data_IF_700626713421
#
_entry.id   IF_700626713421
#
_cell.length_a   1.000
_cell.length_b   1.000
_cell.length_c   1.000
_cell.angle_alpha   90.00
_cell.angle_beta   90.00
_cell.angle_gamma   90.00
#
_symmetry.space_group_name_H-M   'P 1'
#
loop_
_entity.id
_entity.type
_entity.pdbx_description
1 polymer ?
#
# COMPACT_ATOMS: atom_id res chain seq x y z
N UNK A 1 -13.59 -6.80 -8.42
CA UNK A 1 -14.19 -6.32 -6.97
C UNK A 1 -14.12 -4.68 -6.57
N UNK A 2 -15.87 -4.52 -6.42
CA UNK A 2 -15.84 -3.18 -6.13
C UNK A 2 -14.96 -2.21 -4.98
N UNK A 3 -14.54 -1.47 -5.00
CA UNK A 3 -13.85 -0.68 -4.38
C UNK A 3 -14.80 -0.32 -2.85
N UNK A 4 -15.83 -0.28 -3.07
CA UNK A 4 -16.78 -0.56 -1.45
C UNK A 4 -16.81 -1.40 -0.65
N UNK A 5 -16.55 -3.13 -1.17
CA UNK A 5 -16.28 -4.11 -0.61
C UNK A 5 -14.54 -3.70 0.38
N UNK A 6 -13.36 -3.18 -0.04
CA UNK A 6 -12.65 -3.22 0.54
C UNK A 6 -12.67 -2.75 1.99
N UNK A 7 -13.70 -1.93 2.47
CA UNK A 7 -13.98 -1.60 4.14
C UNK A 7 -14.53 -2.52 4.73
N UNK A 8 -15.08 -3.33 4.51
CA UNK A 8 -15.69 -4.51 5.25
C UNK A 8 -13.80 -5.69 5.11
N UNK A 9 -13.62 -5.82 4.24
CA UNK A 9 -12.70 -6.89 4.21
C UNK A 9 -11.48 -6.33 5.16
N UNK A 10 -11.14 -5.10 5.35
CA UNK A 10 -10.16 -4.45 6.66
C UNK A 10 -10.80 -4.56 8.13
N UNK A 11 -12.11 -4.62 8.72
CA UNK A 11 -12.82 -4.51 9.26
C UNK A 11 -11.93 -5.32 10.40
N UNK A 12 -11.78 -5.14 11.98
CA UNK A 12 -10.83 -5.93 12.75
C UNK A 12 -9.82 -6.45 12.45
N UNK A 13 -8.87 -5.96 11.66
CA UNK A 13 -7.32 -5.73 10.76
C UNK A 13 -6.46 -4.63 11.91
N UNK A 14 -5.64 -5.34 12.46
CA UNK A 14 -4.78 -4.23 13.35
C UNK A 14 -3.34 -4.39 12.89
N UNK A 15 -2.94 -4.74 12.03
CA UNK A 15 -2.02 -5.10 11.11
C UNK A 15 -1.91 -5.55 9.79
N UNK A 16 -1.37 -5.25 8.90
CA UNK A 16 -1.25 -5.75 7.76
C UNK A 16 0.76 -5.94 7.02
N UNK A 17 0.54 -7.62 7.25
CA UNK A 17 2.20 -7.72 7.03
C UNK A 17 2.33 -8.50 5.42
N UNK A 18 2.91 -7.48 4.70
CA UNK A 18 3.41 -7.44 2.82
C UNK A 18 4.70 -8.27 3.16
N UNK A 19 4.28 -10.12 2.49
CA UNK A 19 5.49 -10.42 2.41
C UNK A 19 5.54 -10.98 0.86
N UNK A 20 7.02 -10.76 0.02
CA UNK A 20 7.30 -11.06 -1.20
C UNK A 20 6.75 -10.36 -2.16
N UNK A 21 7.18 -9.26 -1.63
CA UNK A 21 6.68 -7.82 -2.57
C UNK A 21 7.54 -8.17 -3.77
N UNK A 22 6.66 -7.79 -4.86
CA UNK A 22 7.63 -7.88 -6.62
C UNK A 22 7.11 -6.72 -7.12
N UNK A 23 7.45 -6.31 -8.33
CA UNK A 23 7.06 -5.23 -8.79
C UNK A 23 5.61 -5.68 -9.79
N UNK A 24 4.64 -4.72 -9.84
CA UNK A 24 3.75 -5.19 -10.44
C UNK A 24 3.64 -4.93 -12.06
N UNK A 25 2.81 -5.49 -12.77
CA UNK A 25 2.97 -5.36 -14.56
C UNK A 25 1.77 -5.39 -14.87
N UNK A 26 0.65 -5.22 -13.71
CA UNK A 26 -0.55 -5.32 -13.92
C UNK A 26 -1.24 -3.86 -13.28
N UNK A 27 -1.72 -2.83 -14.60
CA UNK A 27 -2.35 -1.55 -14.18
C UNK A 27 -3.46 -1.62 -13.29
N UNK A 28 -4.59 -2.69 -13.33
CA UNK A 28 -5.57 -2.77 -12.58
C UNK A 28 -5.18 -3.53 -11.50
N UNK A 29 -4.46 -4.52 -11.17
CA UNK A 29 -3.64 -4.74 -9.99
C UNK A 29 -2.99 -3.36 -8.91
N UNK A 30 -2.15 -2.81 -9.73
CA UNK A 30 -1.38 -1.53 -9.03
C UNK A 30 -2.94 -0.51 -8.07
N UNK A 31 -3.67 -0.10 -9.62
CA UNK A 31 -4.77 0.44 -8.83
C UNK A 31 -5.33 -0.06 -7.84
N UNK A 32 -6.16 -1.45 -7.58
CA UNK A 32 -6.51 -2.21 -6.54
C UNK A 32 -5.56 -1.76 -5.46
N UNK A 33 -4.00 -2.21 -5.65
CA UNK A 33 -3.33 -1.55 -4.17
C UNK A 33 -3.27 -0.64 -3.82
N UNK A 34 -3.24 0.74 -4.81
CA UNK A 34 -3.57 1.81 -4.70
C UNK A 34 -4.93 2.27 -3.66
N UNK A 35 -5.97 1.69 -4.08
CA UNK A 35 -7.24 1.59 -3.41
C UNK A 35 -7.19 0.65 -1.68
N UNK A 36 -6.36 -0.39 -1.37
CA UNK A 36 -5.99 -0.55 -0.54
C UNK A 36 -5.05 -0.26 0.50
N UNK A 37 -4.33 0.56 0.03
CA UNK A 37 -2.98 1.40 0.88
C UNK A 37 -4.28 2.66 1.20
N UNK A 38 -4.91 3.20 0.60
CA UNK A 38 -5.68 4.46 0.91
C UNK A 38 -6.83 4.39 1.99
N UNK A 39 -7.66 2.66 2.14
CA UNK A 39 -7.74 2.23 3.53
C UNK A 39 -7.12 1.95 4.65
N UNK A 40 -5.90 1.81 4.24
CA UNK A 40 -4.97 0.97 5.67
C UNK A 40 -4.89 2.61 6.02
N UNK A 41 -4.29 3.67 4.75
CA UNK A 41 -4.17 4.97 5.73
C UNK A 41 -5.36 5.55 6.36
N UNK A 42 -6.34 5.44 5.84
CA UNK A 42 -7.97 6.13 6.08
C UNK A 42 -7.91 5.70 8.02
N UNK A 43 -7.50 4.33 8.05
CA UNK A 43 -8.07 3.28 8.91
C UNK A 43 -7.09 3.27 10.07
N UNK A 44 -5.61 4.06 9.90
CA UNK A 44 -4.59 4.44 10.57
C UNK A 44 -3.97 2.96 10.68
N UNK A 45 -4.35 1.87 10.10
CA UNK A 45 -4.03 0.62 10.14
C UNK A 45 -2.39 0.43 9.65
N UNK A 46 -1.33 -0.05 10.88
CA UNK A 46 -0.16 0.03 10.51
C UNK A 46 0.39 -0.92 9.43
N UNK A 47 1.57 -0.82 8.33
CA UNK A 47 1.78 -1.58 7.62
C UNK A 47 3.04 -2.06 7.81
N UNK A 48 3.34 -3.25 7.76
CA UNK A 48 5.01 -4.08 7.60
C UNK A 48 5.24 -4.74 6.53
N UNK A 49 6.20 -4.56 5.61
CA UNK A 49 6.73 -4.64 4.44
C UNK A 49 7.45 -5.55 4.71
N UNK A 50 7.99 -6.87 3.76
CA UNK A 50 9.48 -7.87 3.91
C UNK A 50 9.59 -8.38 2.72
N UNK A 51 10.53 -7.48 2.39
CA UNK A 51 11.03 -8.07 0.56
C UNK A 51 11.74 -6.72 -0.10
N UNK A 52 11.56 -6.64 -1.33
CA UNK A 52 11.36 -5.63 -1.89
C UNK A 52 11.19 -4.33 -1.42
N UNK A 53 12.07 -3.04 -1.80
CA UNK A 53 11.99 -1.89 -1.53
C UNK A 53 10.49 -1.65 -1.85
N UNK A 54 9.40 -0.57 -0.96
CA UNK A 54 8.08 -0.48 -1.37
C UNK A 54 8.25 0.36 -2.43
N UNK A 55 9.02 1.56 -2.82
CA UNK A 55 9.68 2.30 -4.02
C UNK A 55 9.79 1.52 -4.66
N UNK A 56 9.72 0.36 -5.08
CA UNK A 56 10.14 -0.61 -6.46
C UNK A 56 8.62 -1.40 -6.90
N UNK A 57 7.58 -1.19 -5.72
CA UNK A 57 6.02 -1.79 -6.42
C UNK A 57 6.05 -1.49 -7.64
N UNK A 58 5.26 -0.45 -8.28
CA UNK A 58 4.80 0.25 -9.56
C UNK A 58 6.42 0.53 -10.09
N UNK A 59 6.09 0.29 -11.73
CA UNK A 59 7.10 0.03 -12.78
C UNK A 59 7.41 2.09 -12.71
N UNK A 60 8.47 2.14 -13.49
CA UNK A 60 8.99 3.17 -14.28
C UNK A 60 7.69 3.57 -15.50
N UNK A 61 7.49 2.92 -16.06
CA UNK A 61 6.26 2.79 -16.96
C UNK A 61 5.07 3.16 -16.42
N UNK A 62 4.48 2.68 -15.39
CA UNK A 62 3.53 2.93 -14.65
C UNK A 62 3.51 4.70 -13.83
N UNK A 63 4.85 4.60 -13.54
CA UNK A 63 5.06 6.46 -13.43
C UNK A 63 5.03 7.00 -14.02
N UNK A 64 5.01 6.77 -15.54
CA UNK A 64 5.41 7.62 -16.45
C UNK A 64 3.79 7.83 -17.26
N UNK A 65 3.16 6.87 -16.72
CA UNK A 65 1.40 6.92 -17.30
C UNK A 65 0.50 7.68 -16.82
N UNK A 66 -0.67 7.30 -17.26
CA UNK A 66 -1.74 8.95 -16.55
C UNK A 66 -2.01 8.36 -15.09
N UNK A 67 -1.69 7.32 -14.48
CA UNK A 67 -2.01 7.37 -12.97
C UNK A 67 -0.59 7.47 -12.03
N UNK A 68 -0.38 8.64 -12.58
CA UNK A 68 0.96 8.87 -11.91
C UNK A 68 1.40 9.28 -10.66
N UNK A 69 0.06 10.17 -10.04
CA UNK A 69 -0.32 10.60 -8.99
C UNK A 69 -0.68 9.74 -8.14
N UNK A 70 -1.36 8.68 -8.52
CA UNK A 70 -1.84 7.59 -7.74
C UNK A 70 -1.13 6.77 -7.25
N UNK A 71 -0.01 6.66 -8.20
CA UNK A 71 1.30 5.83 -7.28
C UNK A 71 1.73 6.09 -6.79
N UNK A 72 2.24 7.36 -6.64
CA UNK A 72 3.21 8.08 -6.01
C UNK A 72 2.43 8.43 -4.36
N UNK A 73 1.29 8.62 -4.56
CA UNK A 73 0.36 8.79 -3.02
C UNK A 73 0.17 7.19 -2.60
N UNK A 74 0.05 6.40 -2.88
CA UNK A 74 0.03 5.09 -2.42
C UNK A 74 1.60 4.82 -1.54
N UNK A 75 2.73 4.98 -2.15
CA UNK A 75 3.96 4.66 -2.05
C UNK A 75 4.15 6.20 -0.43
N UNK A 76 3.83 7.21 -0.41
CA UNK A 76 3.51 8.40 0.54
C UNK A 76 2.98 7.76 1.53
N UNK A 77 1.94 7.23 1.13
CA UNK A 77 0.97 6.31 2.45
C UNK A 77 1.38 5.55 3.21
N UNK A 78 1.81 4.53 1.98
CA UNK A 78 2.75 3.05 3.03
C UNK A 78 3.88 3.56 3.59
N UNK A 79 5.34 4.44 3.09
CA UNK A 79 5.77 4.69 3.93
C UNK A 79 5.26 5.35 5.23
N UNK A 80 4.19 6.25 5.36
CA UNK A 80 3.87 7.09 6.75
C UNK A 80 3.17 5.77 7.40
N UNK A 81 2.33 4.61 6.57
CA UNK A 81 2.58 3.47 7.58
C UNK A 81 3.06 2.58 8.35
N UNK A 82 4.31 2.51 7.31
CA UNK A 82 5.54 1.71 7.81
C UNK A 82 6.62 2.35 9.17
N UNK A 83 6.86 3.72 9.32
CA UNK A 83 6.88 4.59 10.22
C UNK A 83 6.24 4.51 11.50
N UNK A 84 4.67 4.77 11.45
CA UNK A 84 4.13 4.16 12.77
C UNK A 84 4.54 3.10 13.37
N UNK A 85 5.01 1.60 12.59
CA UNK A 85 5.30 0.94 13.31
C UNK A 85 6.50 0.71 14.17
N UNK A 86 7.56 1.62 13.17
CA UNK A 86 9.25 1.74 14.11
C UNK A 86 8.69 2.48 15.24
N UNK A 87 7.99 3.47 15.32
CA UNK A 87 7.46 4.02 16.33
C UNK A 87 7.08 3.71 17.61
N UNK A 88 6.11 2.42 16.73
CA UNK A 88 5.65 1.40 18.38
C UNK A 88 6.32 0.38 18.59
N UNK A 89 7.91 0.20 18.51
CA UNK A 89 8.49 -1.07 18.28
C UNK A 89 9.73 -0.36 19.76
N UNK A 90 9.43 0.92 19.90
CA UNK A 90 10.40 1.24 21.38
C UNK A 90 9.63 1.38 22.59
N UNK A 91 10.18 0.60 23.09
CA UNK A 91 9.61 0.32 24.70
C UNK A 91 10.50 1.46 25.62
#
# INVERSE_FOLDING_TARGET
MHPSRYLTLIEGVTAVFLTGVHGIDDQNVALRLVALVDRLYDAGIPVVASGAKLDTIFSEEMLAGGYRKKYLRATSRLLALTAGVIQAREP
#
